data_IF_594362137128
#
_entry.id   IF_594362137128
#
_cell.length_a   1.000
_cell.length_b   1.000
_cell.length_c   1.000
_cell.angle_alpha   90.00
_cell.angle_beta   90.00
_cell.angle_gamma   90.00
#
_symmetry.space_group_name_H-M   'P 1'
#
loop_
_entity.id
_entity.type
_entity.pdbx_description
1 polymer ?
#
# COMPACT_ATOMS: atom_id res chain seq x y z
N UNK A 1 -6.82 -13.10 4.49
CA UNK A 1 -6.75 -12.17 3.13
C UNK A 1 -6.88 -13.32 2.07
N UNK A 2 -7.33 -12.69 1.03
CA UNK A 2 -7.59 -13.32 -0.33
C UNK A 2 -6.67 -12.57 -1.55
N UNK A 3 -5.41 -13.45 -2.31
CA UNK A 3 -4.53 -13.18 -3.12
C UNK A 3 -5.58 -12.83 -4.36
N UNK A 4 -5.81 -11.68 -4.98
CA UNK A 4 -7.03 -11.40 -5.83
C UNK A 4 -6.58 -10.69 -7.13
N UNK A 5 -5.51 -11.00 -7.78
CA UNK A 5 -4.09 -10.63 -8.60
C UNK A 5 -4.88 -10.40 -10.00
N UNK A 6 -5.31 -12.02 -9.92
CA UNK A 6 -5.88 -12.19 -11.13
C UNK A 6 -7.53 -11.15 -11.58
N UNK A 7 -8.11 -11.21 -10.49
CA UNK A 7 -9.41 -10.34 -10.92
C UNK A 7 -9.38 -9.14 -11.39
N UNK A 8 -8.09 -8.00 -10.48
CA UNK A 8 -7.92 -6.80 -10.72
C UNK A 8 -7.22 -6.58 -12.20
N UNK A 9 -7.13 -7.42 -12.99
CA UNK A 9 -6.25 -6.71 -13.81
C UNK A 9 -6.97 -5.69 -14.74
N UNK A 10 -8.33 -5.72 -14.95
CA UNK A 10 -9.02 -4.69 -15.15
C UNK A 10 -8.57 -3.52 -14.73
N UNK A 11 -9.25 -3.69 -13.47
CA UNK A 11 -8.93 -2.06 -12.73
C UNK A 11 -7.65 -1.61 -12.93
N UNK A 12 -6.37 -2.70 -12.61
CA UNK A 12 -5.10 -1.78 -12.89
C UNK A 12 -4.71 -0.98 -14.38
N UNK A 13 -5.65 -1.82 -15.16
CA UNK A 13 -5.42 -1.03 -16.84
C UNK A 13 -5.92 0.17 -16.55
N UNK A 14 -7.30 0.33 -16.26
CA UNK A 14 -7.84 1.53 -16.06
C UNK A 14 -6.97 2.36 -15.17
N UNK A 15 -6.41 2.54 -13.61
CA UNK A 15 -5.63 3.11 -12.79
C UNK A 15 -4.34 3.17 -13.80
N UNK A 16 -4.09 2.70 -14.31
CA UNK A 16 -2.43 3.12 -14.98
C UNK A 16 -2.63 4.19 -16.23
N UNK A 17 -3.77 4.02 -16.79
CA UNK A 17 -4.05 5.16 -17.69
C UNK A 17 -4.72 6.33 -17.19
N UNK A 18 -4.90 6.74 -15.90
CA UNK A 18 -4.91 8.14 -15.38
C UNK A 18 -3.97 8.75 -15.43
N UNK A 19 -4.21 10.37 -15.80
CA UNK A 19 -3.04 11.23 -16.16
C UNK A 19 -1.87 11.29 -14.26
N UNK A 20 -0.88 11.71 -14.36
CA UNK A 20 -0.60 11.92 -13.85
C UNK A 20 0.44 13.14 -13.85
N UNK A 21 -0.59 14.40 -12.84
CA UNK A 21 -0.18 15.85 -13.11
C UNK A 21 1.33 15.80 -12.72
N UNK A 22 2.19 16.29 -14.29
CA UNK A 22 3.81 17.10 -13.64
C UNK A 22 4.62 16.42 -13.65
N UNK A 23 4.21 14.68 -14.02
CA UNK A 23 5.11 13.68 -13.67
C UNK A 23 5.43 13.05 -12.33
N UNK A 24 4.50 13.66 -11.50
CA UNK A 24 4.33 13.41 -10.09
C UNK A 24 3.91 11.50 -10.21
N UNK A 25 3.39 10.83 -9.02
CA UNK A 25 3.14 9.32 -9.04
C UNK A 25 1.36 9.70 -8.79
N UNK A 26 1.05 8.31 -8.94
CA UNK A 26 -0.87 7.94 -9.23
C UNK A 26 -0.61 7.61 -7.53
N UNK A 27 -1.86 8.11 -6.64
CA UNK A 27 -2.81 7.80 -5.49
C UNK A 27 -3.72 7.48 -5.89
N UNK A 28 -3.97 6.20 -5.18
CA UNK A 28 -5.02 5.38 -5.38
C UNK A 28 -6.00 4.88 -4.09
N UNK A 29 -6.89 5.48 -3.45
CA UNK A 29 -7.54 5.25 -2.68
C UNK A 29 -8.33 3.60 -2.18
N UNK A 30 -8.49 2.62 -1.74
CA UNK A 30 -9.36 1.53 -1.29
C UNK A 30 -9.88 2.34 -0.61
N UNK A 31 -11.04 1.93 -0.32
CA UNK A 31 -12.10 2.22 1.08
C UNK A 31 -13.54 1.55 1.02
N UNK A 32 -14.21 1.12 2.02
CA UNK A 32 -15.35 0.51 1.68
C UNK A 32 -16.24 1.08 2.69
N UNK A 33 -17.78 0.86 2.48
CA UNK A 33 -18.38 1.37 3.30
C UNK A 33 -18.43 0.89 5.12
N UNK A 34 -18.53 -0.39 5.06
CA UNK A 34 -18.56 -1.31 6.40
C UNK A 34 -17.26 -2.36 6.34
N UNK A 35 -16.81 -2.76 7.54
CA UNK A 35 -16.25 -3.16 7.76
C UNK A 35 -16.19 -4.62 7.31
N UNK A 36 -14.92 -5.52 7.00
CA UNK A 36 -15.45 -7.10 6.42
C UNK A 36 -15.61 -6.68 4.61
N UNK A 37 -15.75 -5.91 4.27
CA UNK A 37 -15.96 -6.11 2.58
C UNK A 37 -14.93 -6.21 1.61
N UNK A 38 -13.78 -6.89 2.60
CA UNK A 38 -12.70 -7.47 1.65
C UNK A 38 -11.75 -6.11 1.60
N UNK A 39 -11.61 -4.69 1.44
CA UNK A 39 -10.78 -4.02 1.08
C UNK A 39 -9.12 -4.30 1.13
N UNK A 40 -8.95 -4.90 2.17
CA UNK A 40 -7.32 -4.91 2.44
C UNK A 40 -7.21 -5.94 1.50
N UNK A 41 -7.44 -7.14 1.17
CA UNK A 41 -7.29 -8.36 0.27
C UNK A 41 -7.51 -7.08 -1.11
N UNK A 42 -8.37 -6.40 -1.34
CA UNK A 42 -7.89 -5.55 -2.82
C UNK A 42 -7.17 -4.81 -2.75
N UNK A 43 -6.94 -3.97 -2.03
CA UNK A 43 -5.65 -3.38 -1.88
C UNK A 43 -4.28 -3.36 -1.97
N UNK A 44 -4.14 -4.73 -1.21
CA UNK A 44 -2.99 -5.57 -0.86
C UNK A 44 -2.93 -6.32 -2.17
N UNK A 45 -3.48 -6.99 -3.03
CA UNK A 45 -3.48 -7.71 -4.55
C UNK A 45 -3.03 -6.64 -5.67
N UNK A 46 -3.77 -5.59 -5.37
CA UNK A 46 -3.75 -4.33 -6.24
C UNK A 46 -2.17 -3.67 -6.25
N UNK A 47 -2.08 -3.63 -4.88
CA UNK A 47 -0.43 -2.95 -4.70
C UNK A 47 0.71 -4.36 -5.09
N UNK A 48 0.47 -5.87 -5.11
CA UNK A 48 1.34 -6.78 -5.44
C UNK A 48 1.58 -6.44 -6.83
N UNK A 49 -0.14 -6.34 -7.36
CA UNK A 49 -0.02 -6.49 -9.16
C UNK A 49 1.12 -5.24 -9.38
N UNK A 50 0.88 -3.90 -9.08
CA UNK A 50 1.40 -2.68 -9.17
C UNK A 50 2.75 -2.84 -9.41
N UNK A 51 3.36 -3.04 -7.88
CA UNK A 51 4.92 -3.63 -8.00
C UNK A 51 5.36 -4.45 -9.00
N UNK A 52 4.71 -5.33 -9.86
CA UNK A 52 5.29 -6.43 -10.92
C UNK A 52 4.44 -5.41 -12.27
N UNK A 53 4.12 -4.71 -12.04
CA UNK A 53 4.04 -3.72 -13.70
C UNK A 53 4.04 -2.63 -13.69
N UNK A 54 4.17 -1.86 -12.83
CA UNK A 54 4.73 -0.15 -12.85
C UNK A 54 5.55 -0.04 -13.49
N UNK A 55 5.76 0.81 -14.48
CA UNK A 55 7.65 1.52 -14.22
C UNK A 55 8.30 1.99 -13.25
N UNK A 56 7.40 2.62 -12.13
CA UNK A 56 7.62 3.18 -10.93
C UNK A 56 7.58 2.41 -9.86
N UNK A 57 8.78 2.42 -8.94
CA UNK A 57 7.96 1.61 -7.55
C UNK A 57 6.88 1.65 -7.05
N UNK A 58 5.74 0.97 -6.30
CA UNK A 58 4.53 0.95 -5.90
C UNK A 58 4.41 0.75 -4.54
N UNK A 59 3.66 2.25 -3.63
CA UNK A 59 3.57 1.70 -2.21
C UNK A 59 2.49 1.64 -1.91
N UNK A 60 2.06 0.58 -0.70
CA UNK A 60 0.94 0.47 -0.18
C UNK A 60 1.38 1.00 1.05
N UNK A 61 0.71 1.97 1.72
CA UNK A 61 0.02 2.74 2.81
C UNK A 61 -1.30 2.43 3.60
N UNK A 62 -1.02 1.29 4.27
CA UNK A 62 -2.30 1.06 5.05
C UNK A 62 -2.49 2.05 6.48
N UNK A 63 -3.95 2.97 6.00
CA UNK A 63 -3.91 3.80 7.23
C UNK A 63 -4.80 3.45 8.03
N UNK A 64 -5.01 2.02 8.28
CA UNK A 64 -6.06 1.55 9.78
C UNK A 64 -4.91 1.22 11.09
N UNK A 65 -4.46 2.31 11.25
CA UNK A 65 -3.46 2.34 12.43
C UNK A 65 -3.65 1.73 13.72
N UNK A 66 -5.04 1.09 13.89
CA UNK A 66 -5.20 0.35 15.15
C UNK A 66 -5.25 -1.20 14.27
N UNK A 67 -5.12 -1.33 13.45
CA UNK A 67 -4.91 -3.03 13.23
C UNK A 67 -3.88 -3.34 11.96
N UNK A 68 -2.68 -3.98 12.25
CA UNK A 68 -1.96 -3.92 11.55
C UNK A 68 -2.01 -4.82 9.82
N UNK A 69 -3.33 -5.04 9.72
CA UNK A 69 -3.82 -6.11 8.90
C UNK A 69 -2.95 -6.57 7.75
N UNK A 70 -2.31 -5.74 6.98
CA UNK A 70 -1.56 -5.72 5.54
C UNK A 70 -0.07 -6.63 6.05
N UNK A 71 0.25 -6.23 6.62
CA UNK A 71 1.51 -7.26 7.65
C UNK A 71 1.06 -8.61 8.19
N UNK A 72 0.21 -8.99 8.63
CA UNK A 72 0.38 -9.71 9.34
C UNK A 72 -0.30 -10.73 7.76
N UNK A 73 -0.76 -10.24 6.64
CA UNK A 73 -1.35 -11.22 5.65
C UNK A 73 -0.19 -11.41 4.55
N UNK A 74 0.43 -10.73 4.54
CA UNK A 74 2.13 -10.70 3.95
C UNK A 74 2.90 -11.48 4.77
N UNK A 75 2.71 -11.49 6.39
CA UNK A 75 3.35 -12.63 7.48
C UNK A 75 2.58 -14.12 6.71
N UNK A 76 1.82 -14.36 6.62
CA UNK A 76 0.46 -14.94 6.61
C UNK A 76 0.55 -15.98 4.92
N UNK A 77 1.63 -14.95 4.17
CA UNK A 77 1.64 -15.65 2.77
C UNK A 77 0.59 -15.67 1.82
N UNK A 78 -0.16 -14.53 2.21
CA UNK A 78 -1.68 -14.48 1.72
C UNK A 78 -1.28 -14.14 -0.20
N UNK A 79 -0.16 -13.46 -0.52
CA UNK A 79 0.64 -13.60 -1.93
C UNK A 79 1.79 -14.25 -1.76
N UNK A 80 1.80 -15.65 -2.26
CA UNK A 80 2.79 -16.94 -2.23
C UNK A 80 3.97 -16.51 -2.80
N UNK A 81 4.20 -16.21 -3.76
CA UNK A 81 5.17 -15.45 -4.83
C UNK A 81 5.81 -14.20 -3.81
N UNK A 82 5.47 -13.39 -3.18
CA UNK A 82 6.14 -12.19 -2.26
C UNK A 82 6.23 -12.67 -1.24
N UNK A 83 7.95 -11.67 -1.05
CA UNK A 83 8.70 -12.26 0.10
C UNK A 83 7.92 -12.33 1.30
N UNK A 84 8.78 -12.98 2.24
CA UNK A 84 7.56 -12.41 3.88
C UNK A 84 7.95 -10.61 4.15
N UNK A 85 7.49 -9.95 5.11
CA UNK A 85 7.86 -8.83 5.35
C UNK A 85 8.58 -9.03 6.55
N UNK A 86 9.72 -7.58 6.73
CA UNK A 86 10.51 -7.62 8.06
C UNK A 86 9.95 -7.60 9.15
N UNK A 87 10.79 -7.49 10.11
CA UNK A 87 10.28 -7.19 11.34
C UNK A 87 8.85 -5.67 11.73
N UNK A 88 7.79 -6.53 12.49
CA UNK A 88 7.22 -5.23 12.53
C UNK A 88 7.71 -4.31 13.58
N UNK A 89 7.73 -3.06 13.51
CA UNK A 89 8.22 -1.54 14.45
C UNK A 89 6.50 -1.63 15.24
N UNK A 90 6.95 -0.95 16.58
CA UNK A 90 6.02 -0.66 17.52
C UNK A 90 6.17 0.99 16.87
N UNK A 91 4.86 1.57 16.93
CA UNK A 91 4.77 3.10 16.45
C UNK A 91 4.98 4.02 17.90
N UNK A 92 4.90 3.22 19.23
CA UNK A 92 5.91 3.97 19.90
C UNK A 92 7.04 4.88 19.64
N UNK A 93 7.85 4.23 18.31
CA UNK A 93 9.11 4.61 17.76
C UNK A 93 10.02 4.71 18.92
N UNK A 94 10.21 3.13 19.72
CA UNK A 94 11.46 3.03 20.78
C UNK A 94 12.43 3.16 20.01
N UNK A 95 12.66 3.77 18.85
CA UNK A 95 14.03 3.50 18.26
C UNK A 95 14.41 4.87 17.18
N UNK A 96 15.62 5.52 17.21
CA UNK A 96 15.80 6.86 16.11
C UNK A 96 14.95 6.42 15.01
N UNK A 97 14.26 7.34 14.18
CA UNK A 97 13.61 7.10 13.40
C UNK A 97 14.22 7.56 11.76
N UNK A 98 14.22 6.85 10.87
CA UNK A 98 15.63 6.77 10.11
C UNK A 98 15.51 7.83 8.66
N UNK A 99 14.52 9.25 9.26
CA UNK A 99 14.39 10.46 8.60
C UNK A 99 14.40 10.91 9.93
N UNK A 100 15.37 12.17 9.31
CA UNK A 100 14.52 13.25 9.92
C UNK A 100 13.30 14.87 9.45
N UNK A 101 12.47 15.08 10.02
CA UNK A 101 11.63 16.16 9.48
C UNK A 101 12.25 17.24 9.91
N UNK A 102 12.54 18.36 8.82
CA UNK A 102 12.65 19.88 9.73
C UNK A 102 11.92 20.83 8.88
N UNK A 103 10.95 21.35 9.23
CA UNK A 103 9.79 21.82 9.02
C UNK A 103 10.17 23.43 8.15
N UNK A 104 9.61 23.20 7.27
CA UNK A 104 9.86 24.40 6.23
C UNK A 104 8.51 25.25 6.88
N UNK A 105 9.35 26.44 7.41
CA UNK A 105 8.91 27.54 7.65
C UNK A 105 8.07 28.29 6.31
N UNK A 106 6.92 28.41 6.29
CA UNK A 106 6.47 29.33 5.14
C UNK A 106 7.52 30.49 5.31
N UNK A 107 8.22 31.16 4.32
CA UNK A 107 8.17 32.70 4.62
C UNK A 107 7.03 33.67 3.99
N UNK A 108 6.97 34.25 5.44
CA UNK A 108 5.77 35.03 5.83
C UNK A 108 5.52 36.27 4.98
#
# INVERSE_FOLDING_TARGET
>A
MRDLREDLESIWRTAARIPASGGAGRVIMFVSALNGEGTTSVASSFACLAARRAEKQAWLVDLDLKRNRVFRGLEDRFARDIGRPGRAYDASLRQAPIYSISPQLADA
#
